data_IF_485247474152
#
_entry.id   IF_485247474152
#
_cell.length_a   1.000
_cell.length_b   1.000
_cell.length_c   1.000
_cell.angle_alpha   90.00
_cell.angle_beta   90.00
_cell.angle_gamma   90.00
#
_symmetry.space_group_name_H-M   'P 1'
#
loop_
_entity.id
_entity.type
_entity.pdbx_description
1 polymer ?
#
# COMPACT_ATOMS: atom_id res chain seq x y z
N UNK A 1 25.87 33.36 -2.39
CA UNK A 1 25.41 33.22 -0.98
C UNK A 1 27.15 33.03 -0.41
N UNK A 2 26.90 33.98 0.79
CA UNK A 2 28.03 34.22 1.62
C UNK A 2 27.78 32.95 1.85
N UNK A 3 29.03 32.67 3.01
CA UNK A 3 29.26 31.20 3.47
C UNK A 3 28.56 31.80 5.32
N UNK A 4 27.65 31.19 5.64
CA UNK A 4 27.31 31.31 6.81
C UNK A 4 28.60 30.86 8.02
N UNK A 5 28.88 32.01 8.75
CA UNK A 5 29.98 31.03 9.62
C UNK A 5 29.31 29.81 10.80
N UNK A 6 30.02 29.42 10.93
CA UNK A 6 29.41 28.10 11.70
C UNK A 6 29.48 28.75 13.15
N UNK A 7 28.84 29.07 14.07
CA UNK A 7 29.05 29.59 15.12
C UNK A 7 28.86 28.49 16.10
N UNK A 8 29.26 28.75 17.65
CA UNK A 8 29.58 27.93 18.71
C UNK A 8 27.99 28.27 19.05
N UNK A 9 27.58 27.44 19.80
CA UNK A 9 26.61 27.57 20.86
C UNK A 9 26.59 28.86 21.93
N UNK A 10 27.95 29.14 22.47
CA UNK A 10 28.15 29.86 23.04
C UNK A 10 28.16 31.42 22.27
N UNK A 11 28.37 31.65 21.03
CA UNK A 11 28.65 32.77 20.41
C UNK A 11 27.12 32.73 19.76
N UNK A 12 26.59 31.83 19.62
CA UNK A 12 24.70 32.58 19.24
C UNK A 12 24.11 33.13 20.39
N UNK A 13 24.42 32.28 21.65
CA UNK A 13 24.28 32.86 22.72
C UNK A 13 24.69 34.13 23.36
N UNK A 14 26.06 34.39 22.70
CA UNK A 14 26.66 35.62 23.17
C UNK A 14 25.72 37.05 22.69
N UNK A 15 25.53 36.83 21.07
CA UNK A 15 25.08 37.71 20.16
C UNK A 15 23.48 37.52 20.60
N UNK A 16 23.08 36.95 20.87
CA UNK A 16 21.64 36.95 21.49
C UNK A 16 21.09 37.53 22.54
N UNK A 17 22.28 37.42 23.81
CA UNK A 17 22.10 38.48 25.11
C UNK A 17 22.47 39.59 24.37
N UNK A 18 23.69 39.87 23.99
CA UNK A 18 23.97 41.37 23.32
C UNK A 18 22.29 42.10 22.52
N UNK A 19 21.28 41.24 22.27
CA UNK A 19 19.88 42.03 21.85
C UNK A 19 19.95 41.88 19.95
N UNK A 20 21.20 41.04 19.57
CA UNK A 20 21.24 40.87 18.24
C UNK A 20 20.22 39.92 17.31
N UNK A 21 20.03 40.53 16.37
CA UNK A 21 19.34 39.01 15.35
C UNK A 21 20.54 38.34 14.79
N UNK A 22 20.03 36.63 15.63
CA UNK A 22 20.81 35.73 15.34
C UNK A 22 20.43 34.37 13.65
N UNK A 23 19.41 35.49 13.11
CA UNK A 23 18.89 35.15 11.83
C UNK A 23 20.09 34.99 10.74
N UNK A 24 21.44 35.70 10.39
CA UNK A 24 22.55 35.24 10.06
C UNK A 24 23.18 34.30 10.50
N UNK A 25 22.94 33.87 11.25
CA UNK A 25 24.14 32.63 11.76
C UNK A 25 23.71 31.52 11.79
N UNK A 26 24.57 30.50 11.64
CA UNK A 26 24.73 29.36 11.41
C UNK A 26 25.06 28.16 12.78
N UNK A 27 24.06 27.32 13.34
CA UNK A 27 24.20 26.10 14.53
C UNK A 27 24.47 25.07 14.37
N UNK A 28 25.38 24.52 14.29
CA UNK A 28 25.73 22.78 14.13
C UNK A 28 25.68 22.91 12.42
N UNK A 29 26.41 23.88 11.70
CA UNK A 29 25.80 23.66 9.56
C UNK A 29 24.37 23.89 9.38
N UNK A 30 23.65 23.73 10.76
CA UNK A 30 22.09 24.37 10.16
C UNK A 30 21.42 26.02 10.67
N UNK A 31 21.00 26.71 9.63
CA UNK A 31 20.04 27.88 10.00
C UNK A 31 19.91 27.61 11.28
N UNK A 32 19.55 29.01 11.74
CA UNK A 32 18.99 29.45 12.56
C UNK A 32 17.51 29.45 12.18
N UNK A 33 16.88 29.58 11.29
CA UNK A 33 15.48 29.25 10.90
C UNK A 33 14.86 28.37 11.24
N UNK A 34 15.92 26.77 10.80
CA UNK A 34 15.92 25.67 11.17
C UNK A 34 15.74 25.27 11.99
N UNK A 35 16.45 25.65 13.04
CA UNK A 35 16.14 25.52 14.58
C UNK A 35 15.27 26.18 15.40
N UNK A 36 14.92 27.23 14.97
CA UNK A 36 13.48 27.88 15.28
C UNK A 36 12.49 27.14 15.17
N UNK A 37 12.35 26.52 13.55
CA UNK A 37 10.72 25.70 13.52
C UNK A 37 10.98 24.32 13.99
N UNK A 38 12.64 23.72 14.37
CA UNK A 38 12.57 22.85 14.68
C UNK A 38 11.93 22.61 16.61
N UNK A 39 12.44 24.15 17.26
CA UNK A 39 12.28 24.23 18.76
C UNK A 39 10.63 24.56 18.73
N UNK A 40 9.90 25.30 17.31
CA UNK A 40 8.41 24.91 17.58
C UNK A 40 7.57 23.89 17.35
N UNK A 41 8.43 22.84 16.76
CA UNK A 41 7.57 21.64 16.55
C UNK A 41 8.27 20.44 18.25
N UNK A 42 9.11 20.87 18.38
CA UNK A 42 9.29 20.07 20.00
C UNK A 42 8.31 20.79 20.76
N UNK A 43 8.62 22.23 21.13
CA UNK A 43 6.79 22.71 21.76
C UNK A 43 5.76 22.36 21.39
N UNK A 44 5.55 21.38 20.50
CA UNK A 44 3.89 21.57 19.50
C UNK A 44 3.69 19.81 20.37
N UNK A 45 4.88 19.15 20.14
CA UNK A 45 4.77 17.57 20.65
C UNK A 45 4.82 17.67 22.23
N UNK A 46 5.47 18.46 22.87
CA UNK A 46 5.09 18.82 24.32
C UNK A 46 3.66 19.44 24.42
N UNK A 47 2.97 19.79 24.10
CA UNK A 47 1.86 21.04 24.05
C UNK A 47 0.85 19.06 23.95
N UNK A 48 1.53 18.29 23.16
CA UNK A 48 0.66 17.43 22.53
C UNK A 48 0.31 16.09 23.79
N UNK A 49 1.31 16.37 24.67
CA UNK A 49 1.71 15.30 26.20
C UNK A 49 0.59 15.95 27.18
N UNK A 50 0.49 17.20 26.98
CA UNK A 50 -0.64 17.74 27.78
C UNK A 50 -2.16 17.45 27.54
N UNK A 51 -2.50 17.60 26.31
CA UNK A 51 -3.93 16.81 25.42
C UNK A 51 -3.70 15.67 26.29
N UNK A 52 -2.38 14.53 25.93
CA UNK A 52 -2.80 13.40 26.50
C UNK A 52 -3.17 13.09 27.94
N UNK A 53 -3.06 14.22 29.09
CA UNK A 53 -3.22 14.09 30.17
C UNK A 53 -4.70 14.66 30.47
N UNK A 54 -5.04 15.45 29.82
CA UNK A 54 -6.76 15.36 29.32
C UNK A 54 -7.23 14.99 29.25
N UNK A 55 -7.10 13.45 28.25
CA UNK A 55 -8.22 12.40 28.12
C UNK A 55 -8.06 11.41 28.77
N UNK A 56 -9.24 11.19 29.28
CA UNK A 56 -9.92 10.04 30.38
C UNK A 56 -9.31 8.79 30.10
N UNK A 57 -8.00 8.61 30.79
CA UNK A 57 -7.92 7.10 30.67
C UNK A 57 -8.86 5.77 30.15
N UNK A 58 -9.80 6.18 31.19
CA UNK A 58 -11.16 5.08 30.55
C UNK A 58 -11.69 4.99 29.47
N UNK A 59 -11.58 6.34 28.41
CA UNK A 59 -12.12 6.60 27.02
C UNK A 59 -10.59 6.21 26.14
N UNK A 60 -9.58 6.42 27.19
CA UNK A 60 -8.46 5.81 25.99
C UNK A 60 -8.12 4.06 26.24
N UNK A 61 -8.28 3.35 26.94
CA UNK A 61 -8.73 1.85 27.50
C UNK A 61 -9.78 1.42 26.00
N UNK A 62 -10.85 2.27 26.34
CA UNK A 62 -11.95 1.70 25.24
C UNK A 62 -11.48 1.93 23.81
N UNK A 63 -10.72 3.03 23.69
CA UNK A 63 -10.28 3.01 22.35
C UNK A 63 -9.36 1.90 21.79
N UNK A 64 -8.53 1.86 22.55
CA UNK A 64 -7.84 0.64 22.75
C UNK A 64 -8.49 -0.48 22.31
N UNK A 65 -8.83 -0.85 22.98
CA UNK A 65 -9.83 -1.97 22.71
C UNK A 65 -10.70 -2.58 21.75
N UNK A 66 -11.29 -1.46 21.12
CA UNK A 66 -11.85 -1.09 19.71
C UNK A 66 -10.93 -1.58 18.56
N UNK A 67 -9.86 -0.43 18.73
CA UNK A 67 -8.64 -0.65 17.73
C UNK A 67 -8.13 -2.08 17.42
N UNK A 68 -8.03 -2.90 18.49
CA UNK A 68 -7.85 -4.20 18.77
C UNK A 68 -8.68 -5.01 17.86
N UNK A 69 -9.77 -4.90 18.29
CA UNK A 69 -11.07 -5.28 17.34
C UNK A 69 -10.82 -5.03 16.23
N UNK A 70 -10.70 -4.27 15.83
CA UNK A 70 -11.29 -3.57 14.55
C UNK A 70 -9.64 -4.13 13.89
N UNK A 71 -8.55 -3.95 14.35
CA UNK A 71 -7.44 -4.85 13.83
C UNK A 71 -7.32 -6.35 13.40
N UNK A 72 -7.63 -7.01 14.26
CA UNK A 72 -8.15 -8.66 14.06
C UNK A 72 -9.08 -8.36 13.13
N UNK A 73 -9.96 -8.42 13.38
CA UNK A 73 -10.97 -8.19 12.39
C UNK A 73 -10.16 -8.20 10.67
N UNK A 74 -9.53 -6.74 10.71
CA UNK A 74 -8.64 -6.30 9.34
C UNK A 74 -7.66 -7.49 8.88
N UNK A 75 -6.93 -7.96 10.16
CA UNK A 75 -6.45 -8.89 9.66
C UNK A 75 -6.48 -10.53 9.43
N UNK A 76 -7.85 -10.64 9.57
CA UNK A 76 -8.38 -11.73 9.38
C UNK A 76 -9.02 -11.57 7.80
N UNK A 77 -9.94 -10.36 7.97
CA UNK A 77 -10.14 -10.27 6.40
C UNK A 77 -9.02 -10.43 5.01
N UNK A 78 -7.34 -9.85 5.85
CA UNK A 78 -6.65 -10.06 5.10
C UNK A 78 -5.67 -11.54 4.69
N UNK A 79 -5.91 -11.94 5.82
CA UNK A 79 -6.02 -13.20 5.19
C UNK A 79 -6.57 -14.42 4.78
N UNK A 80 -7.95 -13.68 4.75
CA UNK A 80 -9.66 -14.45 3.70
C UNK A 80 -8.80 -13.76 2.06
N UNK A 81 -8.75 -12.43 2.64
CA UNK A 81 -8.43 -11.88 0.97
C UNK A 81 -6.85 -12.40 0.41
N UNK A 82 -5.78 -12.56 1.29
CA UNK A 82 -4.44 -13.10 0.73
C UNK A 82 -5.09 -14.78 0.53
N UNK A 83 -5.57 -15.32 0.67
CA UNK A 83 -5.80 -16.94 0.32
C UNK A 83 -6.73 -17.05 -1.21
N UNK A 84 -7.85 -15.48 -0.98
CA UNK A 84 -8.88 -15.26 -2.05
C UNK A 84 -7.69 -15.58 -3.80
N UNK A 85 -7.35 -14.53 -3.60
CA UNK A 85 -6.01 -13.69 -4.20
C UNK A 85 -4.45 -15.31 -4.67
N UNK A 86 -4.40 -15.83 -3.51
CA UNK A 86 -3.94 -16.84 -3.89
C UNK A 86 -4.34 -18.00 -4.74
N UNK A 87 -5.55 -18.01 -4.58
CA UNK A 87 -6.09 -18.90 -5.16
C UNK A 87 -6.91 -18.56 -6.65
N UNK A 88 -6.87 -17.30 -6.90
CA UNK A 88 -7.09 -16.45 -8.17
C UNK A 88 -5.75 -16.22 -9.18
N UNK A 89 -4.47 -16.62 -8.34
CA UNK A 89 -3.40 -16.97 -9.20
C UNK A 89 -3.16 -18.08 -9.47
N UNK A 90 -3.44 -19.19 -8.68
CA UNK A 90 -3.46 -21.06 -9.27
C UNK A 90 -4.06 -20.92 -10.00
N UNK A 91 -5.60 -20.59 -9.57
CA UNK A 91 -6.60 -20.56 -10.84
C UNK A 91 -6.28 -19.87 -12.36
N UNK A 92 -5.51 -18.93 -12.84
CA UNK A 92 -5.37 -18.18 -13.74
C UNK A 92 -3.89 -18.96 -14.15
N UNK A 93 -3.00 -19.01 -13.11
CA UNK A 93 -1.94 -20.10 -14.06
C UNK A 93 -2.52 -21.51 -14.18
N UNK A 94 -3.19 -22.03 -13.96
CA UNK A 94 -4.02 -23.36 -14.31
C UNK A 94 -4.70 -22.76 -15.68
N UNK A 95 -5.56 -22.14 -15.99
CA UNK A 95 -5.99 -21.40 -17.18
C UNK A 95 -5.26 -21.39 -18.04
N UNK A 96 -3.83 -20.43 -17.81
CA UNK A 96 -2.63 -20.61 -19.12
C UNK A 96 -1.68 -21.57 -19.36
N UNK A 97 -2.17 -22.60 -18.66
CA UNK A 97 -1.92 -23.77 -18.50
C UNK A 97 -2.25 -24.64 -20.04
N UNK A 98 -3.67 -23.92 -20.06
CA UNK A 98 -4.37 -24.79 -21.44
C UNK A 98 -4.06 -23.82 -22.15
N UNK A 99 -4.02 -22.45 -22.21
CA UNK A 99 -4.51 -20.97 -22.99
C UNK A 99 -3.22 -20.52 -23.14
N UNK A 100 -2.28 -19.86 -23.97
CA UNK A 100 -1.35 -18.78 -24.48
C UNK A 100 -2.04 -17.94 -25.62
N UNK A 101 -1.28 -16.52 -24.99
CA UNK A 101 -2.14 -15.65 -25.99
C UNK A 101 -0.43 -14.88 -26.39
N UNK A 102 -0.10 -14.79 -27.99
CA UNK A 102 0.71 -14.71 -28.58
C UNK A 102 0.33 -12.91 -28.55
N UNK A 103 1.05 -12.00 -28.27
CA UNK A 103 1.06 -10.59 -28.41
C UNK A 103 1.17 -10.34 -30.16
N UNK A 104 0.44 -9.81 -30.67
CA UNK A 104 1.09 -9.67 -32.27
C UNK A 104 1.80 -9.08 -32.64
N UNK A 105 2.32 -7.92 -31.64
CA UNK A 105 3.49 -7.34 -31.96
C UNK A 105 3.26 -5.81 -32.86
N UNK A 106 2.14 -6.09 -33.80
CA UNK A 106 1.43 -5.05 -34.60
C UNK A 106 0.36 -3.98 -34.12
N UNK A 107 0.45 -2.85 -34.10
CA UNK A 107 -0.34 -2.01 -33.57
C UNK A 107 -1.74 -1.95 -33.98
N UNK A 108 -3.11 -2.27 -33.66
CA UNK A 108 -4.54 -3.13 -34.58
C UNK A 108 -4.37 -4.04 -34.50
N UNK A 109 -3.22 -5.02 -34.45
CA UNK A 109 -3.84 -6.90 -34.39
C UNK A 109 -4.16 -6.95 -33.91
N UNK A 110 -4.97 -7.97 -33.34
CA UNK A 110 -5.50 -8.39 -32.35
C UNK A 110 -4.24 -9.65 -31.72
N UNK A 111 -4.17 -9.78 -30.76
CA UNK A 111 -3.63 -11.03 -29.90
C UNK A 111 -3.82 -12.21 -30.32
N UNK A 112 -3.30 -13.40 -30.85
CA UNK A 112 -3.96 -14.98 -31.09
C UNK A 112 -3.63 -15.43 -29.98
N UNK A 113 -4.75 -16.02 -29.52
CA UNK A 113 -4.98 -17.01 -28.34
C UNK A 113 -5.35 -18.21 -29.19
N UNK A 114 -4.44 -19.37 -28.33
CA UNK A 114 -4.03 -21.06 -28.51
C UNK A 114 -4.02 -21.90 -27.77
N UNK A 115 -4.36 -23.00 -27.62
CA UNK A 115 -4.41 -23.86 -26.65
C UNK A 115 -3.22 -24.62 -27.03
N UNK A 116 -2.52 -25.24 -25.70
CA UNK A 116 -1.16 -25.70 -25.10
C UNK A 116 -1.24 -27.49 -26.28
N UNK A 117 -0.42 -27.82 -26.94
CA UNK A 117 -0.52 -29.34 -27.28
C UNK A 117 0.14 -29.89 -26.05
N UNK A 118 1.28 -29.26 -24.93
CA UNK A 118 2.15 -30.55 -24.09
C UNK A 118 1.83 -29.45 -22.71
N UNK A 119 1.74 -30.49 -21.57
CA UNK A 119 0.91 -30.75 -20.62
C UNK A 119 2.03 -29.43 -19.82
N UNK A 120 1.97 -28.82 -18.73
CA UNK A 120 2.86 -27.81 -18.25
C UNK A 120 4.05 -28.40 -17.57
N UNK A 121 5.26 -28.01 -17.74
CA UNK A 121 6.41 -28.50 -17.11
C UNK A 121 6.39 -28.26 -15.42
N UNK A 122 5.82 -27.25 -15.18
CA UNK A 122 5.68 -27.05 -13.71
C UNK A 122 4.46 -26.67 -13.00
N UNK A 123 4.19 -27.16 -11.86
CA UNK A 123 3.14 -27.13 -11.42
C UNK A 123 3.07 -25.48 -10.41
N UNK A 124 1.59 -24.57 -10.56
CA UNK A 124 1.42 -23.32 -9.40
C UNK A 124 1.78 -23.93 -8.22
N UNK A 125 2.02 -23.20 -7.06
CA UNK A 125 2.45 -23.57 -5.83
C UNK A 125 1.13 -23.94 -5.43
N UNK A 126 1.69 -25.02 -4.38
CA UNK A 126 0.48 -25.65 -3.33
C UNK A 126 -0.43 -27.57 -4.73
N UNK A 127 -0.10 -27.20 -5.62
CA UNK A 127 -0.58 -27.91 -6.74
C UNK A 127 -0.22 -29.41 -6.60
N UNK A 128 -0.08 -30.68 -6.86
CA UNK A 128 0.64 -31.38 -6.61
C UNK A 128 0.98 -31.97 -8.79
N UNK A 129 2.31 -32.07 -9.07
CA UNK A 129 2.35 -31.74 -10.43
C UNK A 129 2.20 -33.16 -10.97
N UNK A 130 2.06 -34.15 -10.39
CA UNK A 130 1.73 -35.45 -11.33
C UNK A 130 -0.01 -35.52 -11.64
N UNK A 131 -0.61 -34.65 -10.03
CA UNK A 131 -2.23 -34.60 -10.69
C UNK A 131 -2.59 -33.49 -11.59
N UNK A 132 -2.02 -32.57 -11.70
CA UNK A 132 -1.69 -32.05 -12.91
C UNK A 132 -2.13 -32.15 -13.78
N UNK A 133 -0.87 -32.96 -14.28
CA UNK A 133 -0.22 -33.45 -15.54
C UNK A 133 -1.79 -34.25 -15.65
N UNK A 134 -2.00 -35.32 -14.97
CA UNK A 134 -3.21 -36.26 -15.10
C UNK A 134 -4.73 -35.42 -15.34
N UNK A 135 -4.69 -34.18 -14.55
CA UNK A 135 -6.25 -33.73 -15.10
C UNK A 135 -5.67 -32.79 -16.40
N UNK A 136 -4.68 -31.82 -16.63
CA UNK A 136 -4.30 -31.26 -17.94
C UNK A 136 -4.94 -32.27 -19.32
N UNK A 137 -4.00 -33.72 -19.08
CA UNK A 137 -3.89 -34.77 -20.09
C UNK A 137 -6.02 -35.11 -20.22
N UNK A 138 -6.92 -34.57 -19.11
CA UNK A 138 -8.08 -35.51 -19.39
C UNK A 138 -8.79 -34.22 -19.81
N UNK A 139 -8.39 -32.96 -19.66
CA UNK A 139 -9.22 -31.79 -20.10
C UNK A 139 -8.47 -31.33 -21.70
N UNK A 140 -7.34 -31.49 -21.74
CA UNK A 140 -6.84 -31.34 -23.08
C UNK A 140 -7.46 -32.55 -24.24
N UNK A 141 -8.01 -33.69 -23.70
CA UNK A 141 -8.10 -34.52 -24.77
C UNK A 141 -10.09 -34.05 -24.62
N UNK A 142 -10.62 -33.51 -24.09
CA UNK A 142 -12.51 -33.00 -23.95
C UNK A 142 -12.30 -31.61 -24.61
N UNK A 143 -11.23 -30.91 -24.41
CA UNK A 143 -11.25 -29.58 -25.20
C UNK A 143 -11.78 -29.25 -26.72
N UNK A 144 -11.46 -30.18 -27.77
CA UNK A 144 -12.21 -29.95 -29.00
C UNK A 144 -13.63 -30.65 -29.06
N UNK A 145 -14.10 -31.25 -28.46
CA UNK A 145 -15.16 -31.65 -28.35
C UNK A 145 -16.16 -30.55 -27.76
N UNK A 146 -15.60 -29.95 -26.76
CA UNK A 146 -16.34 -29.07 -26.07
C UNK A 146 -17.10 -27.82 -26.47
N UNK A 147 -17.66 -27.83 -27.73
CA UNK A 147 -18.13 -26.33 -28.30
C UNK A 147 -19.30 -26.90 -29.24
N UNK A 148 -20.00 -26.21 -29.23
CA UNK A 148 -21.09 -26.42 -30.98
C UNK A 148 -21.22 -25.25 -31.74
N UNK A 149 -19.70 -24.57 -32.16
CA UNK A 149 -19.55 -23.95 -32.97
C UNK A 149 -19.63 -24.07 -33.98
N UNK A 150 -20.58 -23.73 -34.94
CA UNK A 150 -20.91 -24.56 -36.72
C UNK A 150 -19.54 -24.01 -37.20
N UNK A 151 -18.83 -23.24 -37.19
CA UNK A 151 -17.71 -22.59 -38.29
C UNK A 151 -16.14 -22.92 -37.70
N UNK A 152 -15.60 -23.34 -38.44
CA UNK A 152 -13.99 -23.50 -38.05
C UNK A 152 -13.74 -22.35 -37.59
N UNK A 153 -12.62 -22.57 -36.23
CA UNK A 153 -12.35 -21.60 -35.77
C UNK A 153 -10.47 -22.34 -35.71
N UNK A 154 -9.66 -21.35 -35.38
CA UNK A 154 -8.60 -21.52 -34.51
C UNK A 154 -8.10 -21.26 -33.58
N UNK A 155 -9.31 -20.57 -33.29
CA UNK A 155 -8.55 -19.80 -31.88
C UNK A 155 -9.92 -20.75 -30.88
N UNK A 156 -9.06 -20.54 -29.72
CA UNK A 156 -10.75 -21.35 -28.47
C UNK A 156 -11.59 -20.65 -28.42
N UNK A 157 -12.48 -20.72 -28.79
CA UNK A 157 -13.88 -20.48 -28.30
C UNK A 157 -14.72 -20.23 -26.81
N UNK A 158 -15.45 -19.16 -26.78
CA UNK A 158 -15.77 -19.24 -25.50
C UNK A 158 -16.22 -20.41 -24.73
N UNK A 159 -16.60 -20.84 -25.66
CA UNK A 159 -16.98 -22.59 -24.76
C UNK A 159 -16.58 -23.19 -24.38
N UNK A 160 -15.18 -23.29 -24.88
CA UNK A 160 -13.87 -23.99 -24.78
C UNK A 160 -13.01 -23.55 -23.24
N UNK A 161 -12.86 -22.48 -23.29
CA UNK A 161 -12.74 -21.55 -22.26
C UNK A 161 -13.72 -21.45 -20.93
N UNK A 162 -14.62 -21.46 -21.23
CA UNK A 162 -15.64 -22.03 -20.40
C UNK A 162 -15.87 -23.30 -19.79
N UNK A 163 -15.48 -24.35 -20.38
CA UNK A 163 -15.46 -25.41 -20.72
C UNK A 163 -14.17 -25.66 -19.30
N UNK A 164 -13.09 -25.20 -19.79
CA UNK A 164 -11.67 -25.48 -19.22
C UNK A 164 -12.11 -24.84 -17.75
N UNK A 165 -12.80 -23.83 -17.42
CA UNK A 165 -12.89 -23.02 -15.86
C UNK A 165 -13.39 -23.97 -15.36
N UNK A 166 -15.15 -23.69 -16.01
CA UNK A 166 -15.62 -25.01 -15.04
C UNK A 166 -14.84 -26.21 -14.52
N UNK A 167 -13.88 -27.43 -15.24
CA UNK A 167 -13.06 -28.28 -14.63
C UNK A 167 -11.86 -27.90 -14.11
N UNK A 168 -11.41 -26.77 -14.26
CA UNK A 168 -10.41 -25.97 -13.13
C UNK A 168 -11.14 -25.80 -11.93
N UNK A 169 -12.48 -25.13 -11.72
CA UNK A 169 -12.96 -24.62 -10.39
C UNK A 169 -13.31 -26.30 -9.92
N UNK A 170 -13.77 -27.26 -10.62
CA UNK A 170 -14.31 -28.79 -10.04
C UNK A 170 -13.10 -29.52 -9.46
N UNK A 171 -11.48 -29.20 -10.34
CA UNK A 171 -10.35 -29.64 -10.20
C UNK A 171 -9.87 -28.92 -8.23
N UNK A 172 -9.91 -27.48 -8.22
CA UNK A 172 -9.85 -26.94 -7.08
C UNK A 172 -10.91 -26.99 -6.00
N UNK A 173 -12.19 -27.34 -6.29
CA UNK A 173 -12.55 -27.70 -5.75
C UNK A 173 -12.60 -29.01 -4.54
N UNK A 174 -12.00 -29.86 -5.26
CA UNK A 174 -11.99 -31.59 -4.69
C UNK A 174 -11.03 -31.18 -3.55
N UNK A 175 -9.71 -30.13 -3.77
CA UNK A 175 -8.84 -30.14 -3.31
C UNK A 175 -8.87 -29.29 -1.88
N UNK A 176 -9.97 -28.53 -2.06
CA UNK A 176 -10.51 -27.76 -0.95
C UNK A 176 -11.26 -28.35 -0.04
N UNK A 177 -11.08 -27.79 1.39
CA UNK A 177 -12.43 -28.17 2.56
C UNK A 177 -13.54 -27.94 1.77
N UNK A 178 -14.87 -28.19 2.32
CA UNK A 178 -16.08 -27.70 1.84
C UNK A 178 -15.98 -26.38 2.17
N UNK A 179 -15.55 -25.93 3.55
CA UNK A 179 -16.06 -24.35 3.93
C UNK A 179 -15.05 -23.24 3.19
N UNK A 180 -14.44 -23.93 2.89
CA UNK A 180 -12.88 -22.95 1.07
C UNK A 180 -13.77 -23.01 -0.20
N UNK A 181 -14.44 -23.67 -0.20
CA UNK A 181 -14.93 -24.15 -1.80
C UNK A 181 -15.70 -22.60 -2.18
N UNK A 182 -16.36 -21.79 -1.43
CA UNK A 182 -16.97 -20.92 -1.52
C UNK A 182 -16.03 -19.54 -2.17
N UNK A 183 -14.73 -19.63 -1.75
CA UNK A 183 -13.36 -18.71 -1.55
C UNK A 183 -13.34 -18.77 -3.47
N UNK A 184 -13.69 -20.17 -4.13
CA UNK A 184 -13.42 -19.96 -5.37
C UNK A 184 -14.59 -19.00 -6.27
N UNK A 185 -15.34 -18.99 -5.68
CA UNK A 185 -16.44 -17.92 -6.20
C UNK A 185 -16.35 -16.56 -5.83
N UNK A 186 -15.16 -16.61 -5.02
CA UNK A 186 -14.75 -14.99 -4.71
C UNK A 186 -13.24 -14.71 -5.69
N UNK A 187 -13.12 -15.53 -6.22
CA UNK A 187 -11.68 -15.61 -6.71
C UNK A 187 -11.67 -15.65 -8.16
N UNK A 188 -12.36 -15.75 -8.16
CA UNK A 188 -13.37 -15.41 -9.84
C UNK A 188 -13.55 -14.21 -9.99
N UNK A 189 -14.59 -13.18 -9.07
CA UNK A 189 -14.47 -12.20 -8.84
C UNK A 189 -13.95 -10.80 -8.77
N UNK A 190 -12.58 -11.76 -8.06
CA UNK A 190 -11.28 -11.07 -7.89
C UNK A 190 -10.84 -10.50 -9.27
N UNK A 191 -10.46 -12.00 -9.88
CA UNK A 191 -10.07 -12.14 -11.17
C UNK A 191 -10.63 -11.04 -11.83
N UNK A 192 -11.75 -10.94 -12.38
CA UNK A 192 -12.49 -10.15 -13.23
C UNK A 192 -12.50 -8.05 -12.90
N UNK A 193 -12.31 -7.90 -10.92
CA UNK A 193 -11.87 -7.04 -10.64
C UNK A 193 -10.62 -6.67 -11.06
N UNK A 194 -9.44 -7.35 -11.07
CA UNK A 194 -8.24 -7.59 -11.01
C UNK A 194 -8.02 -6.72 -12.46
N UNK A 195 -8.59 -7.29 -13.16
CA UNK A 195 -8.36 -7.07 -14.62
C UNK A 195 -8.78 -5.66 -15.21
N UNK A 196 -10.13 -5.34 -14.39
CA UNK A 196 -10.64 -4.09 -14.33
C UNK A 196 -9.89 -2.79 -13.81
N UNK A 197 -8.99 -3.13 -12.62
CA UNK A 197 -7.82 -2.08 -11.92
C UNK A 197 -6.67 -2.47 -12.51
N UNK A 198 -5.83 -3.28 -13.50
CA UNK A 198 -4.55 -3.62 -13.74
C UNK A 198 -5.10 -2.38 -14.95
N UNK A 199 -6.07 -2.14 -15.97
CA UNK A 199 -6.46 -1.49 -16.84
C UNK A 199 -6.67 0.36 -16.61
N UNK A 200 -7.10 0.23 -15.44
CA UNK A 200 -7.21 1.43 -14.54
C UNK A 200 -6.46 2.15 -14.20
N UNK A 201 -5.39 1.54 -13.07
CA UNK A 201 -4.24 1.71 -12.91
C UNK A 201 -3.02 1.94 -13.99
N UNK A 202 -3.29 1.30 -15.01
CA UNK A 202 -2.37 1.86 -16.49
C UNK A 202 -2.77 3.08 -16.66
N UNK A 203 -3.96 3.63 -16.94
CA UNK A 203 -4.70 4.62 -17.06
C UNK A 203 -4.23 5.97 -16.49
N UNK A 204 -4.65 5.20 -14.87
CA UNK A 204 -4.41 6.85 -13.92
C UNK A 204 -2.77 6.63 -13.94
N UNK A 205 -1.79 6.27 -14.55
CA UNK A 205 -0.09 5.48 -14.01
C UNK A 205 0.32 6.91 -15.80
N UNK A 206 -0.27 6.56 -16.44
CA UNK A 206 -0.31 7.11 -18.09
C UNK A 206 -0.49 8.18 -17.86
N UNK A 207 -1.60 8.42 -17.40
CA UNK A 207 -2.08 9.81 -16.84
C UNK A 207 -1.11 11.00 -16.56
N UNK A 208 -0.89 10.34 -15.56
CA UNK A 208 0.02 10.97 -13.98
C UNK A 208 1.73 11.26 -14.96
N UNK A 209 1.79 10.14 -15.57
CA UNK A 209 3.08 10.49 -16.78
C UNK A 209 2.83 12.04 -18.00
N UNK A 210 1.64 11.60 -18.33
CA UNK A 210 1.37 12.59 -19.05
C UNK A 210 1.40 14.04 -18.93
N UNK A 211 1.14 13.93 -17.21
CA UNK A 211 1.05 15.37 -16.88
C UNK A 211 2.46 15.65 -16.28
N UNK A 212 2.92 14.88 -16.25
CA UNK A 212 5.18 15.79 -15.54
C UNK A 212 5.34 15.63 -17.02
N UNK A 213 4.56 15.13 -18.28
CA UNK A 213 5.66 15.54 -19.38
C UNK A 213 5.17 16.64 -20.34
N UNK A 214 4.64 17.50 -19.34
CA UNK A 214 3.89 18.68 -19.94
C UNK A 214 5.34 19.52 -20.87
N UNK A 215 5.37 20.16 -22.02
CA UNK A 215 6.91 20.53 -22.68
C UNK A 215 6.34 22.26 -22.40
N UNK A 216 6.46 22.22 -20.77
CA UNK A 216 6.04 23.93 -20.58
C UNK A 216 6.52 24.06 -19.17
N UNK A 217 6.75 23.09 -18.24
CA UNK A 217 6.94 22.84 -16.65
C UNK A 217 7.05 24.22 -16.19
N UNK A 218 8.39 24.79 -16.17
CA UNK A 218 9.09 25.57 -16.22
C UNK A 218 8.23 27.34 -16.23
N UNK A 219 7.72 27.61 -17.31
CA UNK A 219 7.01 28.54 -18.00
C UNK A 219 5.55 28.39 -16.80
N UNK A 220 5.04 27.83 -16.41
CA UNK A 220 3.96 27.43 -15.25
C UNK A 220 3.87 27.89 -14.10
N UNK A 221 2.70 28.90 -13.76
CA UNK A 221 2.70 29.90 -12.91
C UNK A 221 2.94 28.66 -11.52
N UNK A 222 3.10 29.43 -10.53
CA UNK A 222 3.13 28.15 -9.49
C UNK A 222 1.54 27.67 -8.91
N UNK A 223 0.91 28.76 -9.08
CA UNK A 223 -0.14 27.59 -8.44
C UNK A 223 -1.03 26.14 -9.19
N UNK A 224 -0.10 26.64 -10.40
CA UNK A 224 -0.47 25.39 -11.37
C UNK A 224 0.22 24.10 -11.19
N UNK A 225 1.51 24.33 -10.70
CA UNK A 225 2.06 23.04 -10.67
C UNK A 225 1.94 22.37 -9.18
N UNK A 226 1.81 23.55 -8.57
CA UNK A 226 1.07 22.61 -6.96
C UNK A 226 -0.35 22.10 -7.26
N UNK A 227 -1.23 22.32 -7.68
CA UNK A 227 -2.61 21.46 -7.76
C UNK A 227 -2.21 20.57 -9.07
N UNK A 228 -1.09 20.49 -10.04
CA UNK A 228 -0.87 19.34 -10.71
C UNK A 228 0.01 18.10 -9.81
N UNK A 229 1.07 18.26 -8.98
CA UNK A 229 1.26 17.83 -7.67
C UNK A 229 0.41 17.63 -6.76
N UNK A 230 -0.46 17.96 -6.58
CA UNK A 230 -1.30 17.70 -5.82
C UNK A 230 -2.41 16.54 -5.95
N UNK A 231 -3.03 16.65 -7.82
CA UNK A 231 -3.51 15.57 -8.71
C UNK A 231 -2.80 14.48 -8.94
N UNK A 232 -1.41 14.68 -9.02
CA UNK A 232 -0.25 13.69 -8.86
C UNK A 232 -0.15 12.82 -7.91
N UNK A 233 -0.04 13.71 -6.50
CA UNK A 233 -0.23 12.91 -5.71
C UNK A 233 -1.19 11.81 -5.16
N UNK A 234 -2.62 12.69 -5.55
CA UNK A 234 -3.85 12.09 -5.06
C UNK A 234 -4.26 11.04 -6.01
N UNK A 235 -3.85 10.72 -7.04
CA UNK A 235 -3.69 10.04 -8.35
C UNK A 235 -3.35 8.60 -8.12
N UNK A 236 -1.75 9.06 -7.47
CA UNK A 236 -0.56 8.32 -6.73
C UNK A 236 -1.04 7.72 -5.01
N UNK A 237 -1.70 7.99 -4.69
CA UNK A 237 -2.88 7.88 -3.63
C UNK A 237 -3.45 6.87 -3.45
N UNK A 238 -4.18 7.08 -4.90
CA UNK A 238 -5.49 6.18 -5.10
C UNK A 238 -5.05 5.37 -5.95
N UNK A 239 -4.11 5.18 -6.67
CA UNK A 239 -3.47 4.09 -7.14
C UNK A 239 -2.70 3.44 -5.83
N UNK A 240 -2.21 3.76 -4.84
CA UNK A 240 -1.37 3.23 -3.68
C UNK A 240 -2.33 2.60 -2.99
N UNK A 241 -3.25 3.10 -2.75
CA UNK A 241 -4.68 3.25 -1.61
C UNK A 241 -5.64 2.49 -1.99
N UNK A 242 -5.04 1.44 -3.22
CA UNK A 242 -5.58 0.04 -3.41
C UNK A 242 -5.73 -0.36 -1.96
N UNK A 243 -7.26 -1.22 -2.26
CA UNK A 243 -7.20 -2.44 -0.60
C UNK A 243 -6.57 -2.97 -1.00
N UNK A 244 -4.65 -3.14 -1.03
CA UNK A 244 -4.52 -4.49 -0.34
C UNK A 244 -4.34 -4.75 0.75
N UNK A 245 -4.99 -5.63 1.07
CA UNK A 245 -5.71 -6.16 2.71
C UNK A 245 -3.97 -5.81 3.55
N UNK A 246 -2.85 -5.97 2.81
CA UNK A 246 -1.88 -5.77 3.26
C UNK A 246 -1.81 -4.36 3.97
N UNK A 247 -2.07 -3.34 3.73
CA UNK A 247 -1.77 -2.04 3.86
C UNK A 247 -2.82 -1.26 4.39
N UNK A 248 -4.08 -2.50 5.05
CA UNK A 248 -4.93 -2.11 5.72
C UNK A 248 -4.77 -2.60 7.09
N UNK A 249 -3.84 -3.86 6.80
CA UNK A 249 -3.36 -4.57 8.06
C UNK A 249 -2.08 -3.89 8.70
N UNK A 250 -1.07 -2.96 7.93
CA UNK A 250 -0.06 -2.43 8.36
C UNK A 250 -0.74 -1.11 8.83
N UNK A 251 -1.33 -0.25 8.49
CA UNK A 251 -2.44 0.80 9.27
C UNK A 251 -2.77 0.74 10.41
N UNK A 252 -3.65 -0.56 10.47
CA UNK A 252 -3.48 -1.16 11.69
C UNK A 252 -3.02 -1.61 12.76
N UNK A 253 -1.91 -1.98 12.28
CA UNK A 253 -0.38 -2.73 12.89
C UNK A 253 0.10 -1.19 14.10
N UNK A 254 0.47 -0.05 12.90
CA UNK A 254 1.05 0.66 13.48
C UNK A 254 0.04 1.56 14.38
N UNK A 255 -1.29 1.67 14.12
CA UNK A 255 -2.21 2.16 15.09
C UNK A 255 -2.36 1.49 16.37
N UNK A 256 -2.40 0.30 16.22
CA UNK A 256 -2.66 -0.93 17.19
C UNK A 256 -0.87 -0.92 17.94
N UNK A 257 0.11 -0.19 17.51
CA UNK A 257 1.74 0.00 18.09
C UNK A 257 1.67 1.38 19.18
N UNK A 258 1.08 2.37 18.45
CA UNK A 258 0.96 3.57 19.00
C UNK A 258 0.10 3.64 20.32
N UNK A 259 -1.16 3.16 20.29
CA UNK A 259 -2.06 2.69 21.13
C UNK A 259 -1.37 1.71 22.32
N UNK A 260 -0.74 0.71 22.12
CA UNK A 260 -0.08 -0.20 23.29
C UNK A 260 0.97 0.67 23.88
N UNK A 261 1.50 1.21 23.05
CA UNK A 261 2.87 2.27 23.56
C UNK A 261 2.31 3.33 24.68
N UNK A 262 0.81 3.43 24.22
CA UNK A 262 -0.11 4.86 25.04
C UNK A 262 -0.82 3.91 26.83
N UNK A 263 -1.17 2.63 26.19
CA UNK A 263 -1.68 1.99 27.13
C UNK A 263 -0.37 1.72 28.36
N UNK A 264 0.84 1.15 27.67
CA UNK A 264 1.95 0.48 28.27
C UNK A 264 2.38 1.80 29.39
N UNK A 265 2.03 3.55 29.07
CA UNK A 265 1.97 3.90 29.75
C UNK A 265 0.90 4.97 30.85
N UNK A 266 -0.11 4.15 30.44
CA UNK A 266 -1.54 4.21 31.20
C UNK A 266 -1.57 3.24 32.50
N UNK A 267 -0.93 2.28 32.12
CA UNK A 267 -0.93 1.41 33.21
C UNK A 267 0.35 1.15 34.14
N UNK A 268 1.02 1.91 34.59
CA UNK A 268 2.05 1.84 35.73
C UNK A 268 1.28 2.38 37.10
N UNK A 269 1.81 2.70 37.97
CA UNK A 269 1.21 2.99 39.09
C UNK A 269 1.46 4.81 39.21
N UNK A 270 2.17 5.20 38.07
CA UNK A 270 1.96 7.01 37.95
C UNK A 270 1.64 6.91 36.30
N UNK A 271 0.27 7.04 35.75
CA UNK A 271 0.32 7.29 34.22
C UNK A 271 1.19 8.23 33.57
N UNK A 272 1.74 8.02 32.61
CA UNK A 272 2.54 9.07 32.34
C UNK A 272 3.37 9.89 32.79
N UNK A 273 3.84 9.45 33.80
CA UNK A 273 5.04 10.31 34.48
C UNK A 273 6.43 10.47 33.77
N UNK A 274 6.53 9.48 32.89
CA UNK A 274 8.06 9.37 31.79
C UNK A 274 7.87 10.36 31.05
N UNK A 275 6.48 10.56 30.13
CA UNK A 275 5.69 11.47 29.15
C UNK A 275 5.49 12.97 29.48
N UNK A 276 5.24 12.83 30.51
CA UNK A 276 5.50 14.06 31.32
C UNK A 276 6.82 14.61 31.55
N UNK A 277 7.76 14.47 31.94
CA UNK A 277 9.15 14.47 32.10
C UNK A 277 9.77 14.59 30.62
N UNK A 278 9.45 13.95 29.98
CA UNK A 278 9.78 14.43 28.38
C UNK A 278 9.11 15.40 27.56
N UNK A 279 7.95 15.34 27.76
CA UNK A 279 7.11 16.78 27.48
C UNK A 279 8.08 17.81 27.84
N UNK A 280 8.62 17.90 29.25
CA UNK A 280 9.12 18.94 30.18
C UNK A 280 10.20 19.25 29.18
N UNK A 281 10.71 18.45 29.19
CA UNK A 281 12.32 18.68 28.39
C UNK A 281 12.35 19.50 26.56
N UNK A 282 11.03 18.35 26.44
CA UNK A 282 11.14 18.75 24.74
C UNK A 282 10.46 20.39 24.57
N UNK A 283 9.75 20.63 26.00
CA UNK A 283 9.22 22.08 26.01
C UNK A 283 10.76 22.80 26.38
N UNK A 284 10.91 23.29 27.36
CA UNK A 284 12.40 23.17 27.66
C UNK A 284 13.52 23.62 26.71
N UNK A 285 13.89 22.64 25.93
CA UNK A 285 14.48 22.56 24.91
C UNK A 285 14.42 23.23 23.27
N UNK A 286 12.80 22.88 23.35
CA UNK A 286 12.10 23.76 22.20
C UNK A 286 12.19 25.59 22.44
N UNK A 287 12.27 25.70 23.80
CA UNK A 287 11.23 26.95 24.29
C UNK A 287 13.03 27.57 23.89
N UNK A 288 14.22 26.98 24.40
CA UNK A 288 15.28 27.62 24.17
C UNK A 288 15.96 27.54 22.73
N UNK A 289 15.43 26.89 21.48
CA UNK A 289 15.97 26.64 19.95
C UNK A 289 14.85 27.92 19.74
N UNK A 290 13.93 28.17 20.22
CA UNK A 290 12.73 28.78 19.73
C UNK A 290 13.53 30.61 19.77
N UNK A 291 13.68 31.13 21.30
CA UNK A 291 14.13 31.98 22.30
C UNK A 291 15.53 32.10 21.00
N UNK A 292 16.49 31.67 20.75
CA UNK A 292 18.03 31.93 20.56
C UNK A 292 18.00 31.79 19.37
N UNK A 293 16.36 31.48 18.21
CA UNK A 293 16.31 32.02 16.54
C UNK A 293 15.56 32.73 16.16
N UNK A 294 15.04 33.43 17.68
CA UNK A 294 14.18 34.83 17.05
C UNK A 294 14.91 35.73 17.61
#
# INVERSE_FOLDING_TARGET
MAALGDAGFLDVVSVWLDGQSTSGLSLLGHSMLFWGRAGKGLQFLAGCAVVLDLVDTAKLRAAIDRAEDRYERAKDRGRAAARVQHLAEVREALYDSFFYTVPSGVPGVKPITGIHENPPDHAPPGVDHARLVAFWTEVAAELPAAHRCRRNHREPCMEQRDHARGRIDDFLGRSLPERERVLIARAERAETWNDLLKTGSLVVAGAAMLALAVPDWDTMPDSRKVWLGVLAAAALLVAVARPVPLLSAAKWRTHRGVLRLLAFGVDRTRPFHLLRRLAFVLFVVGFLLDLLAS
#
